data_IF_123997874219
#
_entry.id   IF_123997874219
#
_cell.length_a   1.000
_cell.length_b   1.000
_cell.length_c   1.000
_cell.angle_alpha   90.00
_cell.angle_beta   90.00
_cell.angle_gamma   90.00
#
_symmetry.space_group_name_H-M   'P 1'
#
loop_
_entity.id
_entity.type
_entity.pdbx_description
1 polymer ?
#
# COMPACT_ATOMS: atom_id res chain seq x y z
N UNK A 1 -7.46 -1.18 -8.23
CA UNK A 1 -7.94 0.34 -7.80
C UNK A 1 -9.24 0.83 -7.77
N UNK A 2 -10.15 1.09 -7.16
CA UNK A 2 -11.07 2.01 -7.30
C UNK A 2 -11.38 3.35 -6.20
N UNK A 3 -11.99 4.00 -6.68
CA UNK A 3 -12.11 5.29 -5.97
C UNK A 3 -13.81 5.13 -5.23
N UNK A 4 -13.91 5.61 -3.85
CA UNK A 4 -14.39 5.00 -2.84
C UNK A 4 -14.78 6.68 -2.58
N UNK A 5 -16.11 6.99 -2.44
CA UNK A 5 -16.92 8.29 -2.27
C UNK A 5 -17.14 8.08 -0.57
N UNK A 6 -16.29 8.61 0.15
CA UNK A 6 -17.07 8.97 1.78
C UNK A 6 -18.11 9.39 2.03
N UNK A 7 -19.02 8.86 2.68
CA UNK A 7 -20.38 9.55 3.12
C UNK A 7 -20.20 10.36 4.02
N UNK A 8 -20.63 11.72 4.28
CA UNK A 8 -20.70 12.71 4.63
C UNK A 8 -20.23 13.62 3.57
N UNK A 9 -18.95 14.02 3.59
CA UNK A 9 -18.24 15.18 3.01
C UNK A 9 -18.01 14.84 1.58
N UNK A 10 -18.38 14.03 1.50
CA UNK A 10 -17.95 13.11 -0.02
C UNK A 10 -16.52 13.11 -0.62
N UNK A 11 -16.09 13.08 -0.10
CA UNK A 11 -14.31 12.92 -0.24
C UNK A 11 -14.13 12.03 -0.64
N UNK A 12 -13.55 11.88 -2.30
CA UNK A 12 -12.60 10.56 -2.78
C UNK A 12 -11.35 10.38 -1.97
N UNK A 13 -11.83 8.81 -1.60
CA UNK A 13 -10.46 8.00 -1.62
C UNK A 13 -10.26 6.68 -2.53
N UNK A 14 -8.34 6.63 -2.77
CA UNK A 14 -8.35 5.90 -3.73
C UNK A 14 -8.10 4.43 -2.94
N UNK A 15 -8.32 3.52 -3.20
CA UNK A 15 -8.25 1.93 -2.69
C UNK A 15 -7.78 1.40 -3.89
N UNK A 16 -6.89 0.64 -2.93
CA UNK A 16 -5.81 -0.63 -4.06
C UNK A 16 -5.73 -1.46 -3.54
N UNK A 17 -6.43 -2.82 -3.60
CA UNK A 17 -6.35 -4.05 -3.37
C UNK A 17 -5.04 -4.74 -3.89
N UNK A 18 -3.93 -5.15 -2.99
CA UNK A 18 -2.94 -6.25 -3.71
C UNK A 18 -2.75 -7.51 -2.97
N UNK A 19 -2.00 -8.70 -3.73
CA UNK A 19 -2.14 -9.95 -3.42
C UNK A 19 -0.63 -9.93 -4.30
N UNK A 20 0.42 -9.58 -3.48
CA UNK A 20 1.84 -10.26 -4.26
C UNK A 20 2.21 -11.34 -4.24
N UNK A 21 2.88 -11.48 -5.26
CA UNK A 21 3.71 -13.09 -5.16
C UNK A 21 4.48 -13.51 -3.97
N UNK A 22 5.17 -14.63 -3.68
CA UNK A 22 5.42 -15.30 -2.55
C UNK A 22 6.88 -15.07 -3.24
N UNK A 23 7.27 -15.81 -4.67
CA UNK A 23 8.34 -15.38 -4.75
C UNK A 23 9.09 -13.88 -5.03
N UNK A 24 10.13 -13.37 -4.26
CA UNK A 24 10.72 -12.07 -4.10
C UNK A 24 10.85 -11.09 -5.48
N UNK A 25 11.60 -12.14 -6.69
CA UNK A 25 11.42 -11.12 -7.47
C UNK A 25 10.00 -10.74 -8.30
N UNK A 26 9.07 -11.43 -8.08
CA UNK A 26 7.95 -10.76 -8.44
C UNK A 26 7.08 -10.42 -7.82
N UNK A 27 7.42 -10.22 -6.42
CA UNK A 27 7.36 -9.40 -5.08
C UNK A 27 7.79 -7.68 -5.59
N UNK A 28 9.10 -7.74 -5.73
CA UNK A 28 10.02 -6.15 -6.02
C UNK A 28 9.24 -6.01 -7.41
N UNK A 29 9.01 -6.55 -8.48
CA UNK A 29 7.70 -6.25 -10.36
C UNK A 29 7.07 -5.71 -9.58
N UNK A 30 5.93 -6.75 -9.04
CA UNK A 30 4.60 -5.86 -8.34
C UNK A 30 4.61 -4.40 -7.47
N UNK A 31 5.48 -4.55 -6.92
CA UNK A 31 5.86 -3.46 -5.89
C UNK A 31 5.93 -2.19 -6.81
N UNK A 32 7.39 -2.61 -7.26
CA UNK A 32 7.34 -1.20 -8.42
C UNK A 32 5.87 -1.12 -9.26
N UNK A 33 5.54 -1.62 -10.15
CA UNK A 33 4.26 -1.27 -10.92
C UNK A 33 3.11 -0.58 -9.74
N UNK A 34 2.71 -1.05 -8.62
CA UNK A 34 2.31 -0.52 -7.31
C UNK A 34 2.82 1.03 -7.60
N UNK A 35 3.92 1.83 -6.90
CA UNK A 35 5.06 3.00 -7.28
C UNK A 35 4.66 3.42 -8.51
N UNK A 36 4.01 2.79 -9.70
CA UNK A 36 4.09 3.88 -10.82
C UNK A 36 2.42 4.12 -11.13
N UNK A 37 1.85 3.27 -10.71
CA UNK A 37 0.02 3.22 -10.02
C UNK A 37 -0.20 4.43 -9.74
N UNK A 38 0.41 4.76 -8.24
CA UNK A 38 0.74 5.58 -6.76
C UNK A 38 0.88 7.08 -7.82
N UNK A 39 1.84 7.46 -8.45
CA UNK A 39 2.59 8.39 -9.21
C UNK A 39 1.54 8.72 -10.22
N UNK A 40 0.24 8.06 -11.01
CA UNK A 40 -0.48 8.13 -11.70
C UNK A 40 -1.55 9.10 -10.95
N UNK A 41 -1.67 8.80 -9.65
CA UNK A 41 -3.22 9.31 -8.85
C UNK A 41 -2.23 10.94 -8.64
N UNK A 42 -3.78 11.88 -8.08
CA UNK A 42 -3.80 13.34 -7.92
C UNK A 42 -2.81 13.46 -6.49
N UNK A 43 -1.64 14.21 -6.48
CA UNK A 43 -0.64 14.30 -5.88
C UNK A 43 -1.22 14.16 -3.96
N UNK A 44 -2.13 15.01 -4.11
CA UNK A 44 -2.73 15.25 -2.81
C UNK A 44 -4.16 14.28 -2.54
N UNK A 45 -4.33 13.30 -3.60
CA UNK A 45 -5.38 12.45 -3.09
C UNK A 45 -5.22 11.77 -2.07
N UNK A 46 -6.05 11.15 -1.10
CA UNK A 46 -5.88 9.90 -0.17
C UNK A 46 -6.03 8.49 -0.68
N UNK A 47 -5.27 7.65 -0.55
CA UNK A 47 -4.95 6.39 -1.06
C UNK A 47 -5.04 5.43 0.18
N UNK A 48 -5.28 4.34 0.66
CA UNK A 48 -5.44 3.46 0.85
C UNK A 48 -4.87 1.67 0.40
N UNK A 49 -3.82 1.48 0.60
CA UNK A 49 -3.40 -0.04 -0.14
C UNK A 49 -3.47 -0.56 1.01
N UNK A 50 -4.23 -2.15 0.37
CA UNK A 50 -4.37 -2.81 1.19
C UNK A 50 -4.71 -4.54 0.65
N UNK A 51 -4.37 -5.52 1.62
CA UNK A 51 -4.11 -6.75 0.81
C UNK A 51 -2.84 -7.63 1.59
N UNK A 52 -2.93 -8.76 1.05
CA UNK A 52 -1.74 -9.77 0.80
C UNK A 52 -0.13 -9.21 0.19
N UNK A 53 0.47 -8.58 1.24
CA UNK A 53 1.93 -8.50 0.58
C UNK A 53 3.16 -9.20 0.73
N UNK A 54 2.80 -9.95 1.15
CA UNK A 54 3.62 -11.83 1.13
C UNK A 54 4.87 -10.92 1.65
N UNK A 55 4.94 -9.95 2.28
CA UNK A 55 6.36 -9.18 2.71
C UNK A 55 7.09 -9.61 4.22
N UNK A 56 7.26 -11.18 4.18
CA UNK A 56 7.65 -12.11 5.58
C UNK A 56 9.00 -10.93 6.06
N UNK A 57 9.61 -10.50 4.92
CA UNK A 57 11.35 -9.97 5.38
C UNK A 57 11.20 -8.14 5.75
N UNK A 58 9.52 -7.70 5.73
CA UNK A 58 9.62 -6.18 5.71
C UNK A 58 10.24 -5.64 4.50
N UNK A 59 10.77 -5.66 3.78
CA UNK A 59 11.44 -4.78 2.22
C UNK A 59 10.28 -3.83 1.56
N UNK A 60 9.14 -3.99 1.66
CA UNK A 60 7.81 -3.42 0.78
C UNK A 60 7.68 -2.11 1.63
N UNK A 61 8.04 -1.68 2.97
CA UNK A 61 8.07 -0.59 3.85
C UNK A 61 9.05 0.41 3.12
N UNK A 62 10.49 -0.10 2.82
CA UNK A 62 11.47 0.46 2.40
C UNK A 62 11.26 1.27 0.97
N UNK A 63 10.07 0.30 0.14
CA UNK A 63 10.08 1.00 -1.16
C UNK A 63 8.67 1.76 -1.24
N UNK A 64 8.13 1.94 -0.15
CA UNK A 64 7.07 2.61 -0.17
C UNK A 64 6.68 3.56 0.59
N UNK A 65 7.71 4.00 1.16
CA UNK A 65 7.54 5.14 2.33
C UNK A 65 7.79 6.21 1.49
N UNK A 66 9.11 6.16 0.52
CA UNK A 66 9.22 7.38 -0.80
C UNK A 66 8.01 8.01 -1.40
N UNK A 67 7.20 7.10 -1.58
CA UNK A 67 5.81 7.83 -2.31
C UNK A 67 4.73 8.02 -1.07
N UNK A 68 5.33 8.95 -0.11
CA UNK A 68 4.40 9.04 0.92
C UNK A 68 3.64 8.33 1.82
N UNK A 69 3.48 6.72 1.51
CA UNK A 69 2.70 5.85 1.98
C UNK A 69 3.01 5.20 3.28
N UNK A 70 2.40 5.61 4.34
CA UNK A 70 2.70 5.35 5.74
C UNK A 70 1.95 3.52 6.52
N UNK A 71 2.88 2.71 6.91
CA UNK A 71 2.59 1.52 7.31
C UNK A 71 1.32 1.97 9.09
N UNK A 72 0.19 1.40 8.91
CA UNK A 72 -0.83 1.84 10.01
C UNK A 72 -0.34 1.21 11.07
N UNK A 73 0.51 -0.07 11.04
CA UNK A 73 0.71 -0.92 12.72
C UNK A 73 2.24 0.01 12.88
N UNK A 74 2.81 0.25 11.97
CA UNK A 74 4.10 1.04 12.06
C UNK A 74 4.19 2.46 12.92
N UNK A 75 3.16 3.04 12.73
CA UNK A 75 2.23 4.21 13.12
C UNK A 75 1.40 3.69 14.15
N UNK A 76 0.62 3.28 14.63
CA UNK A 76 0.09 3.33 15.45
C UNK A 76 0.72 2.22 16.71
N UNK A 77 1.46 1.11 16.55
CA UNK A 77 2.22 0.43 17.61
C UNK A 77 3.36 0.69 17.48
N UNK A 78 4.38 1.52 16.49
CA UNK A 78 5.86 1.00 16.36
C UNK A 78 6.38 -0.10 15.66
N UNK A 79 5.75 -1.01 15.12
CA UNK A 79 6.23 -2.24 14.37
C UNK A 79 4.97 -2.69 13.38
N UNK A 80 5.29 -3.01 11.97
CA UNK A 80 4.12 -3.92 11.32
C UNK A 80 3.71 -4.49 11.74
N UNK A 81 2.20 -4.86 11.21
CA UNK A 81 1.34 -6.07 12.22
C UNK A 81 2.24 -7.63 11.62
N UNK A 82 2.13 -8.22 12.83
CA UNK A 82 2.25 -9.99 12.73
C UNK A 82 0.98 -10.13 11.63
N UNK A 83 2.63 -10.45 10.44
CA UNK A 83 1.50 -11.43 9.46
C UNK A 83 1.14 -13.11 10.18
N UNK A 84 0.60 -13.37 9.79
CA UNK A 84 0.03 -14.74 10.11
C UNK A 84 0.91 -16.00 9.31
N UNK A 85 1.56 -16.49 9.48
CA UNK A 85 2.15 -17.68 8.09
C UNK A 85 1.36 -18.62 6.74
#
# INVERSE_FOLDING_TARGET
>A
HCVLRMPGDGREVHAICVHLGLRESHRTAQLKLLIRRLEELPQDAPVVVAGDFNDWRQRADALLKPCGLREVFAEQHGKPARSFP
#
